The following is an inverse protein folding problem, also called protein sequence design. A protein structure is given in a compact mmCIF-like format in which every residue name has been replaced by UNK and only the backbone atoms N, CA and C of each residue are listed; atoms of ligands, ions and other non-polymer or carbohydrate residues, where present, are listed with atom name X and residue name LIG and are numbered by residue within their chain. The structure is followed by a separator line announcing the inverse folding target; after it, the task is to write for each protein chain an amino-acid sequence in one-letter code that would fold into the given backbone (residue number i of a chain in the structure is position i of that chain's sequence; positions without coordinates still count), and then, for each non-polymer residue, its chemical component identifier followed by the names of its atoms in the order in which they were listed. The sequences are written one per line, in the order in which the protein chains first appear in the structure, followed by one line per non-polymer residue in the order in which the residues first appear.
data_IF_598199483201
#
_entry.id   IF_598199483201
#
_cell.length_a   1.000
_cell.length_b   1.000
_cell.length_c   1.000
_cell.angle_alpha   90.00
_cell.angle_beta   90.00
_cell.angle_gamma   90.00
#
_symmetry.space_group_name_H-M   'P 1'
#
loop_
_entity.id
_entity.type
_entity.pdbx_description
1 polymer ?
#
# COMPACT_ATOMS: atom_id res chain seq x y z
N UNK A 1 9.57 14.27 -13.90
CA UNK A 1 10.65 13.95 -12.50
C UNK A 1 9.90 12.63 -12.33
N UNK A 2 10.25 11.31 -11.80
CA UNK A 2 9.44 10.09 -11.45
C UNK A 2 9.94 9.46 -10.26
N UNK A 3 8.78 9.17 -9.45
CA UNK A 3 9.07 8.38 -8.06
C UNK A 3 9.24 6.94 -8.64
N UNK A 4 10.00 6.57 -7.70
CA UNK A 4 10.49 5.17 -7.48
C UNK A 4 9.15 4.51 -6.36
N UNK A 5 8.38 3.36 -6.42
CA UNK A 5 7.73 2.97 -5.57
C UNK A 5 8.20 0.95 -5.01
N UNK A 6 7.72 1.30 -3.94
CA UNK A 6 8.19 -0.05 -3.51
C UNK A 6 7.32 -0.78 -2.43
N UNK A 7 7.12 -1.26 -2.30
CA UNK A 7 6.35 -2.67 -1.54
C UNK A 7 7.53 -2.80 -0.64
N UNK A 8 7.37 -2.45 1.26
CA UNK A 8 8.55 -2.75 2.01
C UNK A 8 7.64 -3.54 3.10
N UNK A 9 9.08 -4.66 3.24
CA UNK A 9 8.56 -5.58 4.72
C UNK A 9 9.28 -4.89 6.07
N UNK A 10 8.23 -4.26 6.78
CA UNK A 10 8.82 -4.31 8.41
C UNK A 10 8.60 -5.61 9.30
N UNK A 11 9.25 -6.18 9.88
CA UNK A 11 9.13 -6.62 11.23
C UNK A 11 7.96 -6.59 12.22
N UNK A 12 7.19 -7.51 12.60
CA UNK A 12 6.25 -7.04 13.24
C UNK A 12 6.58 -7.05 14.87
N UNK A 13 6.40 -6.09 15.52
CA UNK A 13 6.39 -6.24 17.40
C UNK A 13 6.18 -7.10 17.93
N UNK A 14 4.74 -7.80 17.45
CA UNK A 14 3.62 -8.66 17.96
C UNK A 14 3.35 -9.34 16.68
N UNK A 15 3.49 -10.74 17.11
CA UNK A 15 2.89 -11.56 15.71
C UNK A 15 1.01 -12.27 16.44
N UNK A 16 0.64 -11.79 15.74
CA UNK A 16 -0.98 -12.30 16.04
C UNK A 16 -1.11 -13.96 15.67
N UNK A 17 -1.32 -14.34 17.16
CA UNK A 17 -1.38 -15.57 17.25
C UNK A 17 -2.83 -16.43 16.24
N UNK A 18 -3.68 -15.38 15.39
CA UNK A 18 -5.16 -15.87 14.94
C UNK A 18 -4.36 -15.72 13.72
N UNK A 19 -3.21 -15.16 13.12
CA UNK A 19 -3.00 -14.90 11.81
C UNK A 19 -1.92 -16.19 11.04
N UNK A 20 -2.07 -17.58 12.08
CA UNK A 20 -1.19 -18.64 11.44
C UNK A 20 0.30 -18.76 12.15
N UNK A 21 0.60 -19.65 12.04
CA UNK A 21 1.73 -19.84 12.95
C UNK A 21 3.59 -19.47 12.62
N UNK A 22 3.28 -18.87 11.48
CA UNK A 22 4.06 -18.33 10.51
C UNK A 22 4.76 -16.87 10.93
N UNK A 23 5.76 -16.38 11.07
CA UNK A 23 5.86 -14.63 11.26
C UNK A 23 5.60 -14.39 9.82
N UNK A 24 5.05 -13.16 9.90
CA UNK A 24 4.40 -12.13 9.07
C UNK A 24 5.10 -10.79 9.92
N UNK A 25 5.40 -10.10 8.28
CA UNK A 25 5.96 -8.95 8.39
C UNK A 25 4.78 -7.81 8.26
N UNK A 26 4.55 -6.49 8.06
CA UNK A 26 3.69 -5.82 8.28
C UNK A 26 4.29 -5.24 6.74
N UNK A 27 3.61 -4.90 5.95
CA UNK A 27 3.83 -4.72 4.77
C UNK A 27 3.26 -3.47 3.75
N UNK A 28 3.80 -2.22 3.97
CA UNK A 28 3.90 -1.18 3.19
C UNK A 28 3.55 -0.59 1.61
N UNK A 29 3.26 -0.01 0.95
CA UNK A 29 3.85 1.20 -0.23
C UNK A 29 4.62 2.12 0.44
N UNK A 30 6.08 2.30 -0.14
CA UNK A 30 6.41 3.78 -0.32
C UNK A 30 7.20 4.27 -1.31
N UNK A 31 7.04 5.29 -1.58
CA UNK A 31 7.13 6.03 -2.20
C UNK A 31 8.20 7.00 -2.37
N UNK A 32 9.72 6.58 -3.11
CA UNK A 32 11.01 7.74 -2.74
C UNK A 32 10.23 8.79 -3.36
N UNK A 33 10.54 9.57 -2.37
CA UNK A 33 9.80 11.35 -3.52
C UNK A 33 11.50 12.27 -3.01
N UNK A 34 12.12 12.07 -2.08
CA UNK A 34 13.56 12.59 -2.14
C UNK A 34 14.80 12.30 -2.58
N UNK A 35 15.59 13.00 -2.66
CA UNK A 35 17.08 12.67 -3.22
C UNK A 35 17.50 11.70 -2.50
N UNK A 36 17.92 12.30 -1.25
CA UNK A 36 18.30 11.56 0.13
C UNK A 36 17.73 9.89 -0.08
N UNK A 37 16.43 9.39 -0.51
CA UNK A 37 15.95 7.86 -0.21
C UNK A 37 14.64 8.09 0.38
N UNK A 38 14.63 9.21 1.11
CA UNK A 38 13.17 9.39 2.11
C UNK A 38 11.95 9.34 1.55
N UNK A 39 10.96 9.68 1.72
CA UNK A 39 9.94 9.79 0.80
C UNK A 39 8.47 9.73 1.73
N UNK A 40 7.48 8.67 1.16
CA UNK A 40 6.25 8.76 1.66
C UNK A 40 5.62 7.54 2.05
N UNK A 41 5.50 6.87 3.10
CA UNK A 41 4.54 5.25 3.45
C UNK A 41 3.33 5.63 3.34
N UNK A 42 2.33 4.59 2.30
CA UNK A 42 0.92 5.01 2.17
C UNK A 42 0.68 3.20 2.72
N UNK A 43 -0.09 3.16 4.03
CA UNK A 43 -0.82 1.92 4.14
C UNK A 43 -1.92 2.00 5.46
N UNK A 44 -2.99 0.90 5.49
CA UNK A 44 -3.54 1.55 6.67
C UNK A 44 -3.04 0.38 8.26
N UNK A 45 -3.32 1.35 9.18
CA UNK A 45 -2.91 1.77 10.75
C UNK A 45 -4.10 1.46 11.41
N UNK A 46 -3.97 0.94 12.32
CA UNK A 46 -5.08 0.79 13.40
C UNK A 46 -5.46 -0.76 13.68
N UNK A 47 -6.09 -1.30 14.09
CA UNK A 47 -6.70 -2.71 14.35
C UNK A 47 -7.76 -3.68 14.04
N UNK A 48 -8.10 -4.79 14.40
CA UNK A 48 -9.39 -5.53 13.63
C UNK A 48 -10.20 -5.38 14.64
N UNK A 49 -10.06 -4.51 15.78
CA UNK A 49 -10.50 -4.62 17.47
C UNK A 49 -11.26 -3.16 17.14
N UNK A 50 -10.39 -2.26 17.02
CA UNK A 50 -10.73 -0.65 17.20
C UNK A 50 -11.64 -0.59 16.37
N UNK A 51 -12.61 0.60 17.40
CA UNK A 51 -14.17 1.12 16.51
C UNK A 51 -14.19 1.85 15.05
N UNK A 52 -14.54 1.22 13.84
CA UNK A 52 -14.06 1.76 13.03
C UNK A 52 -12.96 0.66 12.35
N UNK A 53 -12.22 0.07 12.72
CA UNK A 53 -11.63 -1.08 12.17
C UNK A 53 -10.14 -0.11 11.84
N UNK A 54 -9.02 -0.86 10.89
CA UNK A 54 -7.98 0.01 10.59
C UNK A 54 -8.58 1.47 9.29
N UNK A 55 -7.69 2.20 9.09
CA UNK A 55 -7.57 3.59 8.39
C UNK A 55 -6.22 3.53 7.49
N UNK A 56 -6.55 4.09 6.28
CA UNK A 56 -5.94 4.26 5.71
C UNK A 56 -4.61 6.03 6.02
N UNK A 57 -3.67 5.67 6.14
CA UNK A 57 -2.45 6.85 6.34
C UNK A 57 -1.56 6.99 5.95
N UNK A 58 -1.30 8.02 5.40
CA UNK A 58 -0.14 8.58 4.77
C UNK A 58 0.97 9.74 5.22
N UNK A 59 2.20 9.00 5.59
CA UNK A 59 2.86 9.85 6.63
C UNK A 59 4.48 10.15 5.96
N UNK A 60 4.93 10.56 6.17
CA UNK A 60 6.60 11.30 5.82
C UNK A 60 7.39 9.93 6.82
N UNK A 61 8.35 9.18 6.06
CA UNK A 61 9.10 8.44 6.39
C UNK A 61 10.69 8.46 5.62
N UNK A 62 11.65 8.44 7.01
CA UNK A 62 12.81 7.93 5.83
C UNK A 62 13.19 7.10 5.22
N UNK A 63 14.48 6.65 4.53
CA UNK A 63 14.67 5.52 3.94
C UNK A 63 14.41 4.33 4.48
N UNK A 64 13.53 3.43 3.62
CA UNK A 64 13.31 1.91 5.24
C UNK A 64 14.25 1.46 5.67
N UNK A 65 15.58 1.57 4.90
CA UNK A 65 16.56 0.81 5.42
C UNK A 65 17.23 1.34 6.60
N UNK A 66 16.60 2.47 6.65
CA UNK A 66 17.39 3.24 8.66
C UNK A 66 16.13 2.83 9.57
N UNK A 67 15.58 2.25 9.54
CA UNK A 67 14.59 1.92 10.17
C UNK A 67 14.80 0.11 10.68
N UNK A 68 14.87 0.08 12.44
CA UNK A 68 15.24 -1.15 13.23
C UNK A 68 14.38 -2.19 12.64
N UNK A 69 12.95 -1.82 12.31
CA UNK A 69 12.15 -3.36 11.98
C UNK A 69 12.00 -3.62 10.62
N UNK A 70 12.86 -2.61 9.59
CA UNK A 70 13.08 -3.12 8.39
C UNK A 70 13.59 -4.57 7.95
N UNK A 71 13.25 -5.42 7.33
CA UNK A 71 13.48 -6.42 6.56
C UNK A 71 13.95 -6.42 5.05
N UNK A 72 12.93 -6.07 4.31
CA UNK A 72 13.50 -5.96 2.67
C UNK A 72 12.73 -4.99 2.01
N UNK A 73 12.77 -4.24 1.18
CA UNK A 73 11.65 -3.65 -0.23
C UNK A 73 11.74 -4.08 -1.50
N UNK A 74 10.83 -4.05 -2.28
CA UNK A 74 10.71 -4.79 -3.40
C UNK A 74 10.14 -4.02 -4.40
N UNK A 75 10.93 -3.29 -5.63
CA UNK A 75 10.52 -2.49 -6.41
C UNK A 75 8.99 -2.47 -7.15
N UNK A 76 8.46 -1.81 -7.51
CA UNK A 76 7.09 -1.98 -7.74
C UNK A 76 6.70 -1.41 -9.56
N UNK A 77 7.50 -0.52 -9.42
CA UNK A 77 8.04 0.32 -10.91
C UNK A 77 7.87 2.27 -10.49
N UNK A 78 7.61 2.99 -11.14
CA UNK A 78 7.70 4.30 -11.38
C UNK A 78 6.70 5.06 -11.39
N UNK A 79 6.11 6.32 -10.75
CA UNK A 79 4.95 6.80 -10.99
C UNK A 79 5.37 7.99 -11.49
N UNK A 80 4.71 8.73 -12.46
CA UNK A 80 5.11 10.44 -12.39
C UNK A 80 5.22 11.48 -11.32
N UNK A 81 5.89 12.03 -10.63
CA UNK A 81 5.85 12.85 -9.90
C UNK A 81 4.58 13.85 -9.82
N UNK A 82 4.03 14.08 -11.13
CA UNK A 82 2.69 14.96 -11.12
C UNK A 82 1.79 13.75 -10.76
N UNK A 83 1.56 12.72 -10.86
CA UNK A 83 0.56 12.01 -10.56
C UNK A 83 0.44 11.23 -8.91
N UNK A 84 1.82 11.82 -8.24
CA UNK A 84 1.54 11.18 -7.07
C UNK A 84 0.16 11.31 -5.99
N UNK A 85 0.01 12.83 -6.07
CA UNK A 85 -1.97 12.93 -5.68
C UNK A 85 -2.93 12.07 -6.02
N UNK A 86 -2.70 12.10 -7.51
CA UNK A 86 -3.78 10.88 -7.93
C UNK A 86 -3.68 9.15 -7.34
N UNK A 87 -2.48 9.29 -7.05
CA UNK A 87 -2.33 7.75 -6.39
C UNK A 87 -2.50 7.55 -4.85
N UNK A 88 -2.36 8.72 -4.26
CA UNK A 88 -2.44 8.55 -2.82
C UNK A 88 -4.26 9.05 -3.13
N UNK A 89 -4.79 9.66 -3.54
CA UNK A 89 -6.66 9.43 -3.58
C UNK A 89 -7.19 8.08 -4.14
N UNK A 90 -6.35 7.36 -5.13
CA UNK A 90 -6.33 6.29 -5.55
C UNK A 90 -6.55 4.71 -4.29
N UNK A 91 -5.05 5.02 -4.09
CA UNK A 91 -5.34 4.22 -2.77
C UNK A 91 -6.26 4.21 -1.41
N UNK A 92 -6.17 5.93 -1.15
CA UNK A 92 -7.30 6.28 0.06
C UNK A 92 -8.44 5.62 -0.34
N UNK A 93 -8.93 5.64 -1.07
CA UNK A 93 -10.62 4.97 -2.00
C UNK A 93 -10.56 3.61 -1.56
N UNK A 94 -9.47 2.89 -1.58
CA UNK A 94 -9.35 1.26 -0.92
C UNK A 94 -10.11 0.92 0.06
N UNK A 95 -11.33 0.34 0.18
CA UNK A 95 -11.87 0.10 1.96
C UNK A 95 -10.99 -0.52 3.07
N UNK A 96 -10.21 0.19 3.57
CA UNK A 96 -9.64 -0.40 4.82
C UNK A 96 -9.86 -1.01 5.03
N UNK A 97 -9.62 -2.25 6.11
CA UNK A 97 -10.01 -3.57 6.66
C UNK A 97 -11.13 -2.80 7.84
N UNK A 98 -11.54 -3.41 8.00
CA UNK A 98 -12.81 -2.94 8.59
C UNK A 98 -12.86 -3.50 10.08
N UNK A 99 -13.77 -3.18 11.25
CA UNK A 99 -13.79 -4.13 12.18
C UNK A 99 -14.29 -5.26 12.37
N UNK A 100 -13.51 -6.29 12.79
CA UNK A 100 -13.78 -8.09 12.39
C UNK A 100 -13.71 -8.66 13.57
N UNK A 101 -13.34 -7.80 14.66
CA UNK A 101 -13.62 -8.81 16.13
C UNK A 101 -14.09 -7.70 17.01
N UNK A 102 -15.02 -8.04 18.20
CA UNK A 102 -15.74 -7.52 18.89
C UNK A 102 -15.51 -8.39 20.45
N UNK A 103 -15.44 -7.35 21.28
CA UNK A 103 -15.57 -8.11 22.76
C UNK A 103 -16.60 -8.52 23.30
N UNK A 104 -16.80 -9.98 23.41
CA UNK A 104 -18.66 -10.48 24.08
C UNK A 104 -17.69 -10.58 25.32
N UNK A 105 -18.85 -9.87 26.48
CA UNK A 105 -18.64 -9.55 27.85
C UNK A 105 -19.30 -11.09 28.34
N UNK A 106 -19.96 -12.12 27.78
CA UNK A 106 -20.51 -13.35 28.04
C UNK A 106 -19.37 -14.08 27.84
N UNK A 107 -18.32 -14.38 27.02
CA UNK A 107 -17.82 -15.27 27.18
C UNK A 107 -16.35 -14.87 27.57
N UNK A 108 -16.00 -13.31 27.35
CA UNK A 108 -15.00 -12.78 28.09
C UNK A 108 -14.09 -13.12 27.27
N UNK A 109 -14.53 -13.10 25.59
CA UNK A 109 -13.11 -13.16 24.84
C UNK A 109 -13.22 -12.46 23.57
N UNK A 110 -12.12 -12.13 22.98
CA UNK A 110 -12.56 -11.38 21.85
C UNK A 110 -13.73 -12.19 20.97
N UNK A 111 -14.67 -12.03 19.89
CA UNK A 111 -15.15 -13.07 18.84
C UNK A 111 -14.99 -11.97 17.52
N UNK A 112 -15.37 -13.16 16.34
CA UNK A 112 -15.73 -12.58 14.87
C UNK A 112 -16.91 -11.66 15.13
N UNK A 113 -16.77 -10.59 14.76
CA UNK A 113 -17.81 -10.02 14.23
C UNK A 113 -18.01 -9.17 12.54
N UNK A 114 -18.98 -8.79 12.07
CA UNK A 114 -19.41 -8.26 11.33
C UNK A 114 -19.30 -6.94 11.27
N UNK A 115 -19.25 -6.02 9.96
CA UNK A 115 -18.66 -4.59 10.33
C UNK A 115 -19.43 -3.92 10.64
N UNK A 116 -20.45 -4.36 10.84
CA UNK A 116 -21.63 -3.20 11.92
C UNK A 116 -21.47 -3.68 13.25
N UNK A 117 -20.05 -4.54 13.72
CA UNK A 117 -20.69 -5.07 15.06
C UNK A 117 -21.42 -6.28 15.65
N UNK A 118 -22.36 -6.63 14.67
CA UNK A 118 -23.49 -8.11 14.68
C UNK A 118 -22.23 -9.33 14.88
N UNK A 119 -22.90 -10.20 15.53
CA UNK A 119 -22.55 -11.46 15.03
C UNK A 119 -22.75 -12.28 14.25
N UNK A 120 -22.02 -13.52 14.26
CA UNK A 120 -22.47 -14.60 12.89
C UNK A 120 -23.47 -15.93 13.64
N UNK A 121 -24.22 -15.92 12.77
CA UNK A 121 -24.79 -16.96 13.33
C UNK A 121 -24.72 -17.90 13.06
N UNK A 122 -25.47 -19.17 13.68
CA UNK A 122 -24.91 -20.47 13.82
C UNK A 122 -24.98 -21.35 12.15
N UNK A 123 -23.87 -21.61 11.89
CA UNK A 123 -23.52 -22.12 10.49
C UNK A 123 -23.14 -21.17 9.61
N UNK A 124 -23.05 -19.72 9.49
CA UNK A 124 -22.65 -18.87 8.59
C UNK A 124 -21.29 -18.81 8.92
N UNK A 125 -20.37 -18.64 7.30
CA UNK A 125 -19.23 -19.02 7.23
C UNK A 125 -18.44 -17.39 7.75
N UNK A 126 -17.33 -17.51 8.70
CA UNK A 126 -16.84 -16.53 9.09
C UNK A 126 -15.57 -16.08 8.34
N UNK A 127 -15.63 -14.87 7.29
CA UNK A 127 -14.44 -14.89 6.25
C UNK A 127 -12.85 -14.46 7.57
N UNK A 128 -11.68 -15.05 6.49
CA UNK A 128 -10.49 -15.02 7.11
C UNK A 128 -10.51 -13.03 7.51
N UNK A 129 -9.61 -13.11 8.47
CA UNK A 129 -9.23 -11.71 8.87
C UNK A 129 -8.36 -11.07 7.57
N UNK A 130 -8.72 -10.06 7.62
CA UNK A 130 -8.09 -8.71 6.74
C UNK A 130 -7.02 -8.01 7.49
N UNK A 131 -5.93 -7.88 7.49
CA UNK A 131 -4.97 -6.90 8.32
C UNK A 131 -4.17 -6.22 7.17
N UNK A 132 -3.51 -4.78 7.63
CA UNK A 132 -2.64 -4.14 6.95
C UNK A 132 -1.96 -4.79 5.67
N UNK A 133 -1.27 -6.01 5.87
CA UNK A 133 -0.68 -6.85 4.70
C UNK A 133 -1.92 -7.83 3.90
N UNK A 134 -2.66 -8.32 4.26
CA UNK A 134 -3.65 -8.86 3.51
C UNK A 134 -4.34 -7.29 2.26
N UNK A 135 -4.49 -6.13 2.53
CA UNK A 135 -4.84 -5.01 2.17
C UNK A 135 -3.56 -4.65 1.04
N UNK A 136 -2.52 -4.53 2.00
CA UNK A 136 -1.37 -4.09 0.69
C UNK A 136 -1.35 -4.85 -0.39
N UNK A 137 -1.33 -6.62 0.00
CA UNK A 137 -0.47 -7.09 -1.19
C UNK A 137 -1.97 -7.43 -2.06
N UNK A 138 -3.31 -7.57 -1.34
CA UNK A 138 -4.10 -8.12 -2.18
C UNK A 138 -5.08 -7.15 -2.65
N UNK A 139 -5.06 -5.98 -2.19
CA UNK A 139 -5.67 -4.74 -2.60
C UNK A 139 -4.97 -4.01 -3.22
N UNK A 140 -4.16 -3.21 -2.63
CA UNK A 140 -3.38 -1.78 -3.05
C UNK A 140 -2.60 -1.95 -4.05
N UNK A 141 -1.53 -3.06 -4.24
CA UNK A 141 -0.59 -3.52 -5.20
C UNK A 141 -1.43 -3.36 -6.24
N UNK A 142 -2.38 -4.47 -6.56
CA UNK A 142 -3.27 -4.95 -7.78
C UNK A 142 -3.71 -3.62 -8.09
N UNK A 143 -4.71 -2.91 -7.37
CA UNK A 143 -5.04 -1.50 -7.52
C UNK A 143 -4.09 -0.53 -8.43
N UNK A 144 -2.89 -0.37 -7.54
CA UNK A 144 -2.34 0.33 -8.10
C UNK A 144 -2.14 0.11 -9.64
N UNK A 145 -0.97 -1.48 -9.65
CA UNK A 145 -0.78 -2.31 -11.50
C UNK A 145 -1.59 -1.55 -12.03
N UNK A 146 -2.79 -1.88 -11.84
CA UNK A 146 -4.29 -1.68 -12.74
C UNK A 146 -4.27 0.05 -13.05
N UNK A 147 -3.72 0.72 -12.47
CA UNK A 147 -4.66 1.83 -12.51
C UNK A 147 -4.03 2.88 -13.77
N UNK A 148 -2.75 2.02 -14.67
CA UNK A 148 -2.08 3.27 -15.53
C UNK A 148 -1.15 4.19 -15.09
N UNK A 149 -1.46 4.60 -13.49
CA UNK A 149 -0.49 4.98 -12.66
C UNK A 149 1.32 4.70 -12.94
N UNK A 150 1.75 3.31 -12.27
CA UNK A 150 2.62 2.41 -12.11
C UNK A 150 3.18 1.80 -13.29
N UNK A 151 4.55 2.31 -13.46
CA UNK A 151 5.42 2.21 -15.02
C UNK A 151 6.39 0.72 -14.68
N UNK A 152 6.41 -0.23 -14.56
CA UNK A 152 6.85 -1.43 -13.85
C UNK A 152 8.31 -1.24 -14.34
N UNK A 153 8.62 -0.56 -15.65
CA UNK A 153 10.06 -0.47 -16.14
C UNK A 153 10.25 0.96 -16.56
N UNK A 154 10.03 1.81 -15.29
CA UNK A 154 10.38 3.70 -15.20
C UNK A 154 9.34 3.74 -16.65
N UNK A 155 9.01 5.00 -16.06
CA UNK A 155 8.17 6.36 -16.86
C UNK A 155 9.37 6.47 -18.48
N UNK A 156 8.61 6.66 -19.37
CA UNK A 156 8.79 6.93 -20.56
C UNK A 156 9.50 8.13 -20.17
N UNK A 157 10.57 8.27 -20.95
CA UNK A 157 11.33 9.56 -21.45
C UNK A 157 10.38 9.91 -22.77
N UNK A 158 9.99 11.29 -22.77
CA UNK A 158 9.64 11.95 -23.84
C UNK A 158 10.80 12.21 -25.26
N UNK A 159 10.77 11.40 -26.16
CA UNK A 159 11.71 11.55 -27.31
C UNK A 159 11.46 13.08 -27.63
N UNK A 160 13.02 13.32 -27.79
CA UNK A 160 12.73 15.22 -28.32
C UNK A 160 12.47 15.20 -29.40
N UNK A 161 11.50 16.03 -30.05
CA UNK A 161 10.90 15.71 -31.30
C UNK A 161 12.29 15.71 -32.31
N UNK A 162 12.74 14.98 -33.30
CA UNK A 162 13.45 15.08 -34.55
C UNK A 162 13.63 16.12 -35.24
N UNK A 163 14.19 16.90 -35.09
CA UNK A 163 14.44 18.12 -35.91
C UNK A 163 15.02 17.94 -37.12
N UNK A 164 13.72 18.14 -37.98
CA UNK A 164 13.49 18.02 -39.21
C UNK A 164 14.89 18.79 -40.33
N UNK A 165 15.82 17.94 -40.10
CA UNK A 165 17.31 18.70 -41.17
C UNK A 165 16.57 19.61 -42.88
N UNK A 166 16.17 21.06 -42.16
CA UNK A 166 16.15 21.91 -43.94
C UNK A 166 16.40 21.51 -44.92
N UNK A 167 16.94 20.80 -45.60
CA UNK A 167 17.70 20.67 -46.78
C UNK A 167 17.09 21.87 -47.40
N UNK A 168 18.64 22.56 -47.56
CA UNK A 168 18.80 24.33 -48.40
C UNK A 168 18.98 23.82 -49.82
N UNK A 169 17.90 24.18 -50.58
CA UNK A 169 17.79 24.11 -51.87
C UNK A 169 18.81 25.00 -52.27
N UNK A 170 19.65 25.11 -53.78
CA UNK A 170 20.59 26.00 -54.07
C UNK A 170 20.11 26.87 -55.18
N UNK A 171 20.81 28.23 -54.73
CA UNK A 171 20.27 29.15 -55.82
C UNK A 171 20.52 28.72 -57.16
N UNK A 172 20.07 29.53 -58.13
CA UNK A 172 20.26 29.26 -59.84
C UNK A 172 19.42 30.43 -60.42
#
# INVERSE_FOLDING_TARGET
MAYNVYRVEYRLGLQDPLMGPEPRAHNALFVETEQNGDGRILQVSGTITQPGGMYFEEDEEIKPENSETYLRKHYLGQIKAAQYGSVVHLLRSIPAPPLQRDFDPNTKSWVPCKPDKSRYGPGEDVPPYIKCTEWTLQKAIPTLQQSGFLYPNGVPQSQPPVQATEEAAPQT
#
